data_IF_984382964976
#
_entry.id   IF_984382964976
#
_cell.length_a   1.000
_cell.length_b   1.000
_cell.length_c   1.000
_cell.angle_alpha   90.00
_cell.angle_beta   90.00
_cell.angle_gamma   90.00
#
_symmetry.space_group_name_H-M   'P 1'
#
loop_
_entity.id
_entity.type
_entity.pdbx_description
1 polymer ?
#
# COMPACT_ATOMS: atom_id res chain seq x y z
N UNK A 1 -5.50 -27.23 9.88
CA UNK A 1 -4.55 -26.53 10.39
C UNK A 1 -5.18 -25.73 11.57
N UNK A 2 -5.16 -26.08 13.27
CA UNK A 2 -6.22 -25.92 14.03
C UNK A 2 -6.59 -24.31 14.07
N UNK A 3 -5.59 -23.13 13.74
CA UNK A 3 -5.25 -21.78 13.43
C UNK A 3 -5.32 -21.48 12.00
N UNK A 4 -6.16 -21.09 11.51
CA UNK A 4 -6.14 -20.31 9.69
C UNK A 4 -6.07 -18.95 9.99
N UNK A 5 -4.96 -18.64 9.14
CA UNK A 5 -4.48 -17.14 8.55
C UNK A 5 -5.72 -16.83 8.19
N UNK A 6 -7.14 -15.78 8.89
CA UNK A 6 -7.92 -15.01 7.88
C UNK A 6 -7.52 -13.93 6.98
N UNK A 7 -6.80 -13.02 8.13
CA UNK A 7 -6.07 -11.62 7.91
C UNK A 7 -4.36 -11.33 7.77
N UNK A 8 -3.83 -10.91 7.31
CA UNK A 8 -2.31 -10.21 7.36
C UNK A 8 -2.28 -8.78 7.25
N UNK A 9 -1.68 -8.18 7.59
CA UNK A 9 -1.13 -7.13 7.54
C UNK A 9 -0.05 -7.10 7.36
N UNK A 10 0.59 -6.31 6.17
CA UNK A 10 2.05 -6.19 5.98
C UNK A 10 2.37 -4.04 5.92
N UNK A 11 3.53 -4.16 6.59
CA UNK A 11 3.88 -3.23 7.27
C UNK A 11 5.09 -2.39 5.92
N UNK A 12 4.95 -1.41 5.18
CA UNK A 12 5.72 -1.10 4.43
C UNK A 12 5.63 -1.77 3.15
N UNK A 13 5.26 -0.64 2.05
CA UNK A 13 4.52 -0.60 0.65
C UNK A 13 6.05 -0.48 -0.24
N UNK A 14 7.19 -0.53 0.39
CA UNK A 14 7.98 -0.91 -1.03
C UNK A 14 7.88 -1.63 -1.65
N UNK A 15 8.81 -2.08 -2.56
CA UNK A 15 8.84 -3.42 -3.93
C UNK A 15 8.42 -4.68 -3.20
N UNK A 16 9.02 -5.17 -2.14
CA UNK A 16 9.19 -6.18 -1.44
C UNK A 16 7.32 -6.35 -0.43
N UNK A 17 7.12 -5.18 0.12
CA UNK A 17 6.09 -5.84 1.16
C UNK A 17 5.03 -5.52 0.24
N UNK A 18 4.48 -4.63 -0.87
CA UNK A 18 3.72 -5.00 -1.77
C UNK A 18 3.92 -6.34 -2.77
N UNK A 19 4.64 -7.27 -3.31
CA UNK A 19 4.63 -8.65 -3.62
C UNK A 19 4.43 -9.67 -2.66
N UNK A 20 4.95 -9.30 -1.12
CA UNK A 20 4.76 -10.10 -0.30
C UNK A 20 2.69 -9.98 0.12
N UNK A 21 2.23 -8.63 0.23
CA UNK A 21 0.64 -8.40 0.14
C UNK A 21 -0.06 -9.50 -0.93
N UNK A 22 0.62 -9.62 -2.25
CA UNK A 22 0.32 -9.98 -3.45
C UNK A 22 -0.19 -11.15 -3.20
N UNK A 23 1.27 -11.60 -2.55
CA UNK A 23 1.30 -13.47 -2.90
C UNK A 23 0.43 -13.81 -1.69
N UNK A 24 -0.25 -13.22 -0.57
CA UNK A 24 -1.32 -13.67 0.75
C UNK A 24 -2.51 -13.66 0.01
N UNK A 25 -2.88 -12.31 -0.63
CA UNK A 25 -4.39 -12.20 -1.80
C UNK A 25 -3.98 -13.25 -2.58
N UNK A 26 -3.59 -13.35 -3.62
CA UNK A 26 -3.13 -14.40 -4.90
C UNK A 26 -3.29 -16.12 -3.85
N UNK A 27 -3.58 -16.16 -2.50
CA UNK A 27 -3.61 -16.95 -1.86
C UNK A 27 -5.00 -17.17 -1.17
N UNK A 28 -5.44 -16.47 -1.61
CA UNK A 28 -7.43 -16.27 -0.74
C UNK A 28 -7.05 -15.74 0.75
N UNK A 29 -6.10 -15.20 1.04
CA UNK A 29 -6.16 -14.39 2.54
C UNK A 29 -5.88 -12.72 2.47
N UNK A 30 -7.07 -12.29 3.24
CA UNK A 30 -7.41 -11.12 3.23
C UNK A 30 -6.16 -10.08 3.78
N UNK A 31 -5.57 -9.47 2.66
CA UNK A 31 -4.13 -8.63 3.27
C UNK A 31 -4.85 -7.53 3.16
N UNK A 32 -3.93 -6.66 3.93
CA UNK A 32 -3.90 -5.39 4.61
C UNK A 32 -2.34 -4.82 4.06
N UNK A 33 -2.35 -3.70 3.42
CA UNK A 33 -0.66 -3.08 2.81
C UNK A 33 -0.87 -1.57 3.40
N UNK A 34 0.37 -1.59 4.53
CA UNK A 34 0.20 -0.49 4.97
C UNK A 34 1.21 0.54 4.52
N UNK A 35 1.71 2.01 5.34
CA UNK A 35 2.71 2.50 5.39
C UNK A 35 2.62 3.81 5.80
N UNK A 36 4.06 4.17 6.22
CA UNK A 36 3.65 5.38 6.73
C UNK A 36 3.44 6.74 6.20
N UNK A 37 2.73 7.80 6.52
CA UNK A 37 1.64 8.95 6.03
C UNK A 37 3.07 9.79 5.35
N UNK A 38 3.04 10.34 4.37
CA UNK A 38 3.89 11.32 4.20
C UNK A 38 4.04 12.56 5.01
N UNK A 39 5.19 12.78 5.10
CA UNK A 39 5.25 14.60 5.84
C UNK A 39 5.46 15.69 5.25
N UNK A 40 5.50 15.26 3.84
CA UNK A 40 5.67 16.56 2.29
C UNK A 40 4.54 16.17 1.08
N UNK A 41 4.33 17.33 0.76
CA UNK A 41 3.65 17.54 -0.43
C UNK A 41 4.25 17.45 -1.81
N UNK A 42 4.31 16.55 -2.28
CA UNK A 42 4.68 16.60 -4.27
C UNK A 42 4.79 17.87 -4.29
N UNK A 43 5.22 18.36 -5.68
CA UNK A 43 5.05 19.94 -6.36
C UNK A 43 3.98 19.10 -7.43
N UNK A 44 3.32 18.40 -7.93
CA UNK A 44 2.49 17.86 -8.28
C UNK A 44 1.02 18.16 -7.40
N UNK A 45 1.10 17.53 -6.37
CA UNK A 45 0.29 17.55 -5.22
C UNK A 45 0.29 19.33 -4.56
N UNK A 46 1.25 20.06 -4.67
CA UNK A 46 0.92 21.23 -4.29
C UNK A 46 0.13 22.16 -5.59
N UNK A 47 0.43 21.93 -6.51
CA UNK A 47 -0.22 22.05 -8.22
C UNK A 47 -1.80 22.02 -8.12
N UNK A 48 -1.57 20.71 -7.30
CA UNK A 48 -3.32 20.37 -7.57
C UNK A 48 -4.08 21.13 -6.19
N UNK A 49 -3.37 21.69 -5.37
CA UNK A 49 -4.22 22.44 -4.21
C UNK A 49 -4.45 21.08 -2.95
N UNK A 50 -3.47 20.01 -2.83
CA UNK A 50 -3.45 19.00 -2.06
C UNK A 50 -2.95 19.26 -0.71
N UNK A 51 -3.25 18.59 0.09
CA UNK A 51 -2.76 18.72 1.70
C UNK A 51 -2.65 17.23 2.28
N UNK A 52 -1.84 17.76 2.81
CA UNK A 52 -1.44 16.38 3.86
C UNK A 52 -2.33 15.43 4.26
N UNK A 53 -3.71 16.34 4.49
CA UNK A 53 -4.61 15.46 5.02
C UNK A 53 -5.75 14.72 3.99
N UNK A 54 -5.35 15.13 3.15
CA UNK A 54 -6.02 14.44 1.48
C UNK A 54 -5.65 12.91 1.31
N UNK A 55 -7.05 12.48 1.68
CA UNK A 55 -6.33 10.28 1.78
C UNK A 55 -5.88 10.40 0.61
N UNK A 56 -5.52 11.12 -1.10
CA UNK A 56 -4.72 10.76 -2.01
C UNK A 56 -2.92 11.21 -1.22
N UNK A 57 -2.91 11.74 -0.56
CA UNK A 57 -1.76 12.00 -0.65
C UNK A 57 -1.14 11.43 1.04
N UNK A 58 -2.30 10.60 1.88
CA UNK A 58 -1.99 9.50 2.87
C UNK A 58 -1.77 8.44 2.15
N UNK A 59 -2.02 8.49 1.15
CA UNK A 59 -2.07 6.80 0.70
C UNK A 59 -1.37 6.20 -0.46
N UNK A 60 -0.76 8.04 -1.15
CA UNK A 60 0.26 7.89 -1.93
C UNK A 60 1.46 6.45 -2.11
N UNK A 61 2.24 6.52 -0.95
CA UNK A 61 3.15 5.10 -0.66
C UNK A 61 2.46 3.44 -0.88
N UNK A 62 1.52 4.02 -0.09
CA UNK A 62 1.05 2.42 -0.58
C UNK A 62 0.14 1.88 -1.55
N UNK A 63 -0.30 3.12 -2.46
CA UNK A 63 -1.08 3.02 -3.74
C UNK A 63 0.17 2.92 -5.01
N UNK A 64 1.50 3.72 -4.50
CA UNK A 64 2.57 3.60 -5.38
C UNK A 64 2.95 1.95 -5.56
N UNK A 65 3.36 1.54 -4.24
CA UNK A 65 3.46 -0.28 -4.45
C UNK A 65 2.26 -1.04 -4.78
N UNK A 66 1.44 -1.14 -4.46
CA UNK A 66 0.06 -1.74 -4.94
C UNK A 66 -0.04 -2.06 -6.41
N UNK A 67 0.24 -0.30 -7.31
CA UNK A 67 0.09 -0.30 -8.61
C UNK A 67 1.30 -1.27 -8.98
N UNK A 68 2.39 -1.01 -8.56
CA UNK A 68 3.48 -1.88 -9.31
C UNK A 68 3.35 -3.13 -8.90
N UNK A 69 2.86 -3.86 -7.94
CA UNK A 69 2.61 -5.27 -7.91
C UNK A 69 1.64 -5.58 -8.67
N UNK A 70 0.75 -5.25 -9.19
CA UNK A 70 -0.90 -5.29 -9.77
C UNK A 70 0.10 -5.33 -11.54
N UNK A 71 1.18 -4.62 -11.52
CA UNK A 71 1.83 -4.66 -13.15
C UNK A 71 2.24 -5.61 -13.74
N UNK A 72 3.21 -5.70 -12.31
CA UNK A 72 3.99 -7.08 -12.32
C UNK A 72 3.54 -8.44 -12.94
N UNK A 73 4.09 -8.86 -14.21
CA UNK A 73 3.83 -10.25 -14.31
C UNK A 73 4.62 -11.16 -14.37
#
# INVERSE_FOLDING_TARGET
>A
MPYGIETVTVIGAGTMGAAIAGHLANAGIRSWLLDIVPSELTAEEQAAGLTLADRKVRNRIVQAGYERMVKAK
#
